data_IF_233758116033
#
_entry.id   IF_233758116033
#
_cell.length_a   1.000
_cell.length_b   1.000
_cell.length_c   1.000
_cell.angle_alpha   90.00
_cell.angle_beta   90.00
_cell.angle_gamma   90.00
#
_symmetry.space_group_name_H-M   'P 1'
#
loop_
_entity.id
_entity.type
_entity.pdbx_description
1 polymer ?
#
# COMPACT_ATOMS: atom_id res chain seq x y z
N UNK A 1 -12.10 -20.72 -4.99
CA UNK A 1 -11.40 -20.27 -4.50
C UNK A 1 -11.63 -19.30 -3.70
N UNK A 2 -12.26 -18.00 -3.81
CA UNK A 2 -12.99 -17.02 -2.97
C UNK A 2 -13.67 -17.46 -1.34
N UNK A 3 -15.06 -18.62 -1.97
CA UNK A 3 -15.49 -19.31 -1.23
C UNK A 3 -15.19 -20.43 -0.22
N UNK A 4 -14.48 -20.80 -0.53
CA UNK A 4 -13.55 -21.63 0.33
C UNK A 4 -12.76 -21.37 1.14
N UNK A 5 -12.18 -19.88 0.75
CA UNK A 5 -11.55 -19.03 1.62
C UNK A 5 -12.46 -18.62 2.79
N UNK A 6 -13.18 -18.07 2.30
CA UNK A 6 -14.52 -17.61 3.27
C UNK A 6 -14.76 -18.17 4.54
N UNK A 7 -14.95 -19.42 3.83
CA UNK A 7 -15.32 -20.84 4.51
C UNK A 7 -14.62 -21.11 5.89
N UNK A 8 -12.86 -20.82 5.33
CA UNK A 8 -11.63 -21.20 6.01
C UNK A 8 -11.88 -20.39 7.36
N UNK A 9 -12.16 -19.17 7.07
CA UNK A 9 -12.13 -18.09 8.03
C UNK A 9 -13.04 -17.60 8.87
N UNK A 10 -14.19 -18.62 8.74
CA UNK A 10 -15.31 -18.68 9.96
C UNK A 10 -14.45 -19.70 10.62
N UNK A 11 -13.96 -20.71 10.81
CA UNK A 11 -13.32 -21.57 11.67
C UNK A 11 -12.35 -20.83 12.35
N UNK A 12 -12.34 -21.34 13.99
CA UNK A 12 -11.05 -20.75 14.85
C UNK A 12 -9.93 -20.85 14.11
N UNK A 13 -8.83 -20.31 14.09
CA UNK A 13 -7.05 -20.17 13.45
C UNK A 13 -6.40 -20.23 15.03
N UNK A 14 -5.36 -20.86 14.93
CA UNK A 14 -4.15 -20.35 16.21
C UNK A 14 -3.26 -18.95 15.95
N UNK A 15 -3.48 -18.18 14.85
CA UNK A 15 -2.52 -17.12 14.34
C UNK A 15 -4.02 -16.04 15.44
N UNK A 16 -5.88 -16.29 15.42
CA UNK A 16 -6.64 -15.75 15.75
C UNK A 16 -6.62 -15.80 17.04
N UNK A 17 -5.74 -16.23 17.94
CA UNK A 17 -6.08 -16.61 19.27
C UNK A 17 -7.16 -17.83 19.49
N UNK A 18 -7.36 -18.81 18.56
CA UNK A 18 -8.20 -19.89 18.36
C UNK A 18 -9.59 -19.38 18.03
N UNK A 19 -10.11 -18.20 17.64
CA UNK A 19 -11.62 -17.57 17.12
C UNK A 19 -11.32 -17.45 16.13
N UNK A 20 -12.16 -17.23 15.17
CA UNK A 20 -12.71 -16.91 14.08
C UNK A 20 -12.35 -15.40 13.44
N UNK A 21 -12.06 -15.23 11.97
CA UNK A 21 -12.15 -14.03 11.68
C UNK A 21 -13.31 -13.43 11.86
N UNK A 22 -13.45 -12.06 12.51
CA UNK A 22 -14.39 -11.07 12.78
C UNK A 22 -14.66 -10.29 10.73
N UNK A 23 -13.92 -10.26 10.28
CA UNK A 23 -14.09 -10.11 8.81
C UNK A 23 -12.29 -10.42 7.78
N UNK A 24 -12.83 -9.84 6.43
CA UNK A 24 -12.07 -9.87 5.40
C UNK A 24 -11.69 -8.58 5.07
N UNK A 25 -10.28 -8.42 5.38
CA UNK A 25 -9.94 -6.95 4.55
C UNK A 25 -9.21 -7.28 3.32
N UNK A 26 -9.22 -6.30 2.41
CA UNK A 26 -8.40 -6.65 0.80
C UNK A 26 -8.41 -5.42 -0.09
N UNK A 27 -7.51 -5.20 -0.47
CA UNK A 27 -6.62 -3.69 -1.77
C UNK A 27 -7.07 -4.37 -3.01
N UNK A 28 -7.98 -4.16 -3.35
CA UNK A 28 -8.15 -4.61 -5.02
C UNK A 28 -7.28 -3.72 -6.09
N UNK A 29 -7.05 -4.08 -7.19
CA UNK A 29 -6.31 -3.81 -7.91
C UNK A 29 -7.25 -3.60 -9.47
N UNK A 30 -6.65 -3.14 -10.34
CA UNK A 30 -7.15 -2.78 -11.86
C UNK A 30 -5.79 -3.37 -12.91
N UNK A 31 -6.36 -3.99 -13.68
CA UNK A 31 -5.73 -4.22 -14.50
C UNK A 31 -5.92 -3.65 -15.61
N UNK A 32 -5.35 -2.85 -17.30
CA UNK A 32 -5.97 -3.10 -18.23
C UNK A 32 -6.61 -3.66 -19.11
N UNK A 33 -7.64 -3.67 -19.56
CA UNK A 33 -8.15 -5.29 -20.44
C UNK A 33 -8.64 -6.06 -19.34
N UNK A 34 -8.19 -5.68 -18.36
CA UNK A 34 -8.71 -7.40 -17.58
C UNK A 34 -10.43 -6.54 -16.80
N UNK A 35 -11.00 -7.34 -16.28
CA UNK A 35 -12.35 -7.56 -15.42
C UNK A 35 -11.68 -6.49 -13.96
N UNK A 36 -12.50 -5.77 -13.45
CA UNK A 36 -11.71 -4.83 -12.33
C UNK A 36 -12.05 -5.52 -10.73
N UNK A 37 -10.64 -6.13 -10.30
CA UNK A 37 -10.79 -6.96 -9.36
C UNK A 37 -11.92 -6.02 -8.13
N UNK A 38 -11.96 -4.32 -7.98
CA UNK A 38 -12.90 -4.17 -6.95
C UNK A 38 -14.11 -4.49 -7.57
N UNK A 39 -14.91 -4.49 -8.57
CA UNK A 39 -16.20 -4.59 -8.59
C UNK A 39 -16.59 -5.93 -8.83
N UNK A 40 -15.26 -6.94 -8.87
CA UNK A 40 -15.64 -8.84 -8.53
C UNK A 40 -15.82 -8.57 -6.96
N UNK A 41 -15.04 -7.99 -6.87
CA UNK A 41 -15.37 -8.20 -4.93
C UNK A 41 -16.35 -7.62 -4.44
N UNK A 42 -16.96 -6.79 -4.91
CA UNK A 42 -18.09 -5.98 -4.71
C UNK A 42 -19.56 -6.65 -4.87
N UNK A 43 -19.34 -7.38 -6.17
CA UNK A 43 -20.23 -8.64 -6.45
C UNK A 43 -20.42 -9.67 -5.61
N UNK A 44 -19.12 -10.11 -4.99
CA UNK A 44 -18.87 -10.80 -3.67
C UNK A 44 -19.48 -10.94 -2.58
N UNK A 45 -20.21 -9.20 -2.25
CA UNK A 45 -20.89 -8.92 -0.99
C UNK A 45 -19.70 -8.08 -0.11
N UNK A 46 -18.40 -7.89 -1.14
CA UNK A 46 -17.71 -7.17 -0.60
C UNK A 46 -18.38 -5.04 0.19
N UNK A 47 -17.77 -4.90 1.00
CA UNK A 47 -18.13 -3.40 1.44
C UNK A 47 -17.06 -2.79 1.02
N UNK A 48 -17.08 -1.32 0.51
CA UNK A 48 -16.40 -0.22 0.41
C UNK A 48 -16.28 -0.02 1.91
N UNK A 49 -14.95 0.79 2.44
CA UNK A 49 -14.11 1.06 3.33
C UNK A 49 -14.38 2.35 3.44
N UNK A 50 -13.64 3.32 2.29
CA UNK A 50 -13.79 4.30 2.40
C UNK A 50 -14.16 5.13 1.04
N UNK A 51 -15.54 6.05 0.99
CA UNK A 51 -15.88 6.75 -0.38
C UNK A 51 -14.91 6.75 -1.29
N UNK A 52 -13.74 7.20 -1.00
CA UNK A 52 -12.77 8.04 -2.01
C UNK A 52 -11.75 7.01 -2.16
N UNK A 53 -11.79 5.94 -2.01
CA UNK A 53 -11.00 4.67 -2.32
C UNK A 53 -11.89 3.30 -2.64
N UNK A 54 -11.77 3.27 -4.38
CA UNK A 54 -12.77 1.74 -4.60
C UNK A 54 -12.41 0.83 -4.52
N UNK A 55 -10.99 0.60 -4.27
CA UNK A 55 -10.44 -0.71 -4.16
C UNK A 55 -10.14 -1.00 -2.66
N UNK A 56 -9.87 0.00 -1.64
CA UNK A 56 -10.12 -0.67 -0.20
C UNK A 56 -11.62 -1.33 -0.09
N UNK A 57 -11.44 -2.53 0.63
CA UNK A 57 -12.97 -3.30 0.43
C UNK A 57 -12.91 -4.32 1.43
N UNK A 58 -14.07 -4.28 2.49
CA UNK A 58 -14.08 -5.31 3.64
C UNK A 58 -15.23 -6.49 3.33
N UNK A 59 -15.01 -7.46 3.80
CA UNK A 59 -16.07 -8.42 4.15
C UNK A 59 -16.64 -8.94 5.25
N UNK A 60 -17.86 -8.66 6.04
CA UNK A 60 -18.03 -8.88 7.40
C UNK A 60 -18.31 -10.95 7.20
N UNK A 61 -17.44 -11.03 8.33
CA UNK A 61 -17.93 -12.57 8.99
C UNK A 61 -18.62 -12.59 10.08
N UNK A 62 -18.78 -11.51 11.11
CA UNK A 62 -19.42 -11.54 12.14
C UNK A 62 -20.95 -10.54 11.74
N UNK A 63 -22.06 -10.96 12.22
CA UNK A 63 -23.08 -9.93 11.90
C UNK A 63 -22.69 -8.33 12.89
N UNK A 64 -22.97 -7.61 12.20
CA UNK A 64 -22.94 -6.25 12.58
C UNK A 64 -21.18 -5.46 12.36
N UNK A 65 -20.61 -6.72 11.89
CA UNK A 65 -18.99 -6.44 11.90
C UNK A 65 -19.01 -5.38 11.00
N UNK A 66 -18.30 -4.15 11.11
CA UNK A 66 -17.15 -3.05 9.99
C UNK A 66 -16.37 -2.65 10.36
N UNK A 67 -15.42 -3.04 9.77
CA UNK A 67 -14.15 -2.60 9.24
C UNK A 67 -13.96 -1.03 9.39
N UNK A 68 -13.26 -0.42 10.84
CA UNK A 68 -12.79 1.14 10.74
C UNK A 68 -11.55 0.68 10.82
N UNK A 69 -10.97 1.46 9.37
CA UNK A 69 -9.20 1.69 9.94
C UNK A 69 -9.23 2.19 10.85
N UNK A 70 -8.17 2.13 12.20
CA UNK A 70 -7.60 2.60 12.97
C UNK A 70 -6.68 3.74 12.70
N UNK A 71 -6.61 3.89 11.39
CA UNK A 71 -5.55 4.87 10.96
C UNK A 71 -6.22 5.52 9.66
N UNK A 72 -6.48 6.42 9.55
CA UNK A 72 -6.63 6.74 8.34
C UNK A 72 -5.48 6.85 7.54
N UNK A 73 -5.79 6.32 6.25
CA UNK A 73 -3.61 6.82 5.18
C UNK A 73 -3.18 8.29 5.42
N UNK A 74 -3.67 9.06 6.21
CA UNK A 74 -3.44 10.36 5.79
C UNK A 74 -2.17 10.65 5.81
N UNK A 75 -1.01 9.88 7.20
CA UNK A 75 -0.18 10.64 7.79
C UNK A 75 1.00 9.80 8.15
N UNK A 76 1.73 9.42 6.43
CA UNK A 76 2.88 9.38 6.40
C UNK A 76 4.27 10.53 7.40
N UNK A 77 4.76 10.45 8.60
CA UNK A 77 4.97 11.43 9.12
C UNK A 77 6.75 11.44 8.40
N UNK A 78 6.81 12.25 7.36
CA UNK A 78 8.07 12.59 7.17
C UNK A 78 9.19 13.18 7.94
N UNK A 79 10.53 12.63 7.98
CA UNK A 79 11.57 12.48 9.13
C UNK A 79 12.62 13.79 8.51
N UNK A 80 13.32 14.42 9.29
CA UNK A 80 14.61 15.34 8.93
C UNK A 80 15.22 14.90 7.97
N UNK A 81 15.53 13.49 8.79
CA UNK A 81 16.69 12.25 7.56
C UNK A 81 16.27 11.62 6.38
N UNK A 82 14.90 12.38 5.84
CA UNK A 82 14.28 11.83 4.56
C UNK A 82 14.56 13.22 3.57
N UNK A 83 15.57 13.96 3.92
CA UNK A 83 16.10 14.53 2.77
C UNK A 83 16.60 14.48 2.48
N UNK A 84 16.63 14.95 0.68
CA UNK A 84 17.26 14.59 -0.11
C UNK A 84 17.79 13.07 -0.26
N UNK A 85 16.96 12.22 -0.41
CA UNK A 85 16.36 10.73 -0.21
C UNK A 85 15.27 10.01 -0.72
N UNK A 86 15.11 9.25 -1.67
CA UNK A 86 13.85 8.77 -2.13
C UNK A 86 14.52 7.07 -0.99
N UNK A 87 12.74 7.17 -0.42
CA UNK A 87 12.63 5.49 -0.04
C UNK A 87 11.38 5.15 -0.52
N UNK A 88 11.98 3.59 -0.93
CA UNK A 88 11.00 2.96 -1.16
C UNK A 88 10.61 1.64 -0.35
N UNK A 89 9.52 1.64 -0.57
CA UNK A 89 9.14 0.33 1.12
C UNK A 89 8.58 -0.58 0.17
N UNK A 90 9.28 -1.63 0.61
CA UNK A 90 9.10 -2.93 0.01
C UNK A 90 8.05 -3.61 0.71
N UNK A 91 6.57 -3.86 0.32
CA UNK A 91 6.00 -4.72 0.53
C UNK A 91 6.04 -6.26 0.39
N UNK A 92 6.89 -7.30 1.41
CA UNK A 92 6.94 -8.26 0.88
C UNK A 92 5.43 -9.80 0.64
N UNK A 93 4.59 -9.02 0.82
CA UNK A 93 3.04 -9.83 0.56
C UNK A 93 3.15 -9.72 -0.78
N UNK A 94 3.40 -8.93 -1.23
CA UNK A 94 3.79 -8.65 -3.58
C UNK A 94 4.97 -9.15 -4.04
N UNK A 95 4.53 -10.04 -4.76
CA UNK A 95 6.13 -10.69 -5.08
C UNK A 95 6.59 -9.73 -6.17
N UNK A 96 5.37 -8.70 -6.64
CA UNK A 96 6.54 -7.87 -7.55
C UNK A 96 6.97 -6.55 -6.75
N UNK A 97 6.61 -6.62 -5.85
CA UNK A 97 7.51 -5.28 -4.86
C UNK A 97 8.80 -4.79 -5.16
N UNK A 98 9.81 -6.25 -4.75
CA UNK A 98 11.18 -5.48 -5.54
C UNK A 98 11.20 -5.07 -6.48
N UNK A 99 10.71 -5.56 -8.34
CA UNK A 99 10.89 -5.52 -9.51
C UNK A 99 10.15 -3.78 -9.22
N UNK A 100 8.90 -3.43 -8.97
CA UNK A 100 8.50 -2.11 -8.94
C UNK A 100 9.36 -1.26 -8.19
N UNK A 101 10.20 -1.45 -7.17
CA UNK A 101 10.67 -0.70 -6.27
C UNK A 101 12.14 -0.33 -7.05
N UNK A 102 12.84 -1.33 -7.93
CA UNK A 102 13.91 -1.10 -9.05
C UNK A 102 13.66 -0.21 -10.30
N UNK A 103 11.95 -0.56 -10.35
CA UNK A 103 11.89 0.33 -11.55
C UNK A 103 11.57 1.65 -11.16
N UNK A 104 10.77 2.22 -10.17
CA UNK A 104 11.17 3.51 -9.42
C UNK A 104 12.76 4.01 -9.27
N UNK A 105 13.33 3.07 -8.84
CA UNK A 105 14.79 3.71 -8.70
C UNK A 105 15.06 3.90 -9.46
N UNK A 106 15.04 3.47 -10.66
CA UNK A 106 15.90 3.67 -12.11
C UNK A 106 15.40 5.21 -12.29
N UNK A 107 13.95 5.25 -12.38
CA UNK A 107 13.32 6.55 -13.36
C UNK A 107 13.50 7.68 -11.99
N UNK A 108 14.08 7.70 -10.80
CA UNK A 108 14.40 8.53 -9.61
C UNK A 108 15.47 9.27 -10.02
N UNK A 109 16.52 8.22 -10.70
CA UNK A 109 17.62 8.50 -10.78
C UNK A 109 18.18 9.59 -12.43
N UNK A 110 16.53 9.55 -12.79
CA UNK A 110 17.12 9.91 -14.24
C UNK A 110 16.54 11.87 -13.51
N UNK A 111 16.17 12.24 -12.88
CA UNK A 111 15.58 13.12 -12.64
C UNK A 111 17.19 13.67 -11.37
N UNK A 112 16.98 12.58 -10.42
CA UNK A 112 18.36 13.45 -9.65
C UNK A 112 19.39 11.72 -9.49
N UNK A 113 20.60 12.08 -10.29
CA UNK A 113 21.37 11.08 -10.25
C UNK A 113 21.76 10.65 -8.78
N UNK A 114 22.54 11.67 -8.37
CA UNK A 114 23.05 11.61 -6.67
C UNK A 114 22.42 10.78 -5.15
N UNK A 115 21.05 10.76 -5.93
CA UNK A 115 19.89 10.83 -4.96
C UNK A 115 19.95 9.61 -4.16
N UNK A 116 20.42 9.07 -2.83
CA UNK A 116 20.48 8.30 -2.08
C UNK A 116 18.77 7.73 -2.28
N UNK A 117 18.96 6.37 -2.76
CA UNK A 117 18.16 5.45 -2.62
C UNK A 117 17.93 4.26 -1.70
N UNK A 118 16.63 3.98 -0.64
CA UNK A 118 16.80 3.47 0.29
C UNK A 118 15.72 2.73 0.70
N UNK A 119 15.72 1.30 0.63
CA UNK A 119 14.77 0.31 0.20
C UNK A 119 14.66 0.24 1.62
N UNK A 120 13.24 0.02 2.31
CA UNK A 120 12.74 -0.36 3.58
C UNK A 120 11.40 -1.63 3.10
N UNK A 121 12.29 -2.34 3.65
CA UNK A 121 11.01 -4.41 4.27
C UNK A 121 10.55 -3.72 5.57
N UNK A 122 8.77 -3.49 5.10
CA UNK A 122 8.08 -3.17 5.96
C UNK A 122 7.62 -4.26 7.09
N UNK A 123 8.15 -5.30 6.47
CA UNK A 123 8.05 -6.42 7.77
C UNK A 123 9.53 -6.60 8.48
N UNK A 124 10.38 -6.57 7.78
CA UNK A 124 11.70 -6.52 8.66
C UNK A 124 11.92 -5.44 9.79
N UNK A 125 11.78 -4.03 9.19
CA UNK A 125 12.04 -2.86 9.49
C UNK A 125 10.79 -2.08 10.32
N UNK A 126 9.68 -2.79 10.86
CA UNK A 126 9.00 -2.24 11.80
C UNK A 126 9.50 -0.91 12.39
N UNK A 127 10.47 -0.91 13.17
CA UNK A 127 10.57 0.91 13.79
C UNK A 127 11.05 1.74 12.73
N UNK A 128 11.50 1.34 11.53
CA UNK A 128 11.49 2.62 10.62
C UNK A 128 10.28 2.94 10.07
N UNK A 129 9.42 1.95 10.08
CA UNK A 129 7.83 2.23 9.67
C UNK A 129 7.27 3.08 10.82
N UNK A 130 7.16 2.62 11.86
CA UNK A 130 6.68 2.75 12.87
C UNK A 130 6.74 4.63 13.56
N UNK A 131 8.10 4.87 13.02
CA UNK A 131 9.26 6.76 13.11
C UNK A 131 8.08 7.44 12.13
N UNK A 132 7.54 6.62 11.21
CA UNK A 132 7.44 7.44 10.04
C UNK A 132 5.48 7.55 10.01
N UNK A 133 4.95 6.51 10.99
CA UNK A 133 3.55 6.76 11.64
C UNK A 133 2.47 5.45 11.08
N UNK A 134 3.38 3.88 10.89
CA UNK A 134 3.10 3.41 10.92
C UNK A 134 2.54 2.38 9.64
N UNK A 135 1.73 3.66 8.72
CA UNK A 135 1.40 3.33 7.58
C UNK A 135 2.25 4.54 6.39
N UNK A 136 2.99 3.59 5.62
CA UNK A 136 3.74 4.23 4.47
C UNK A 136 3.41 3.89 3.61
N UNK A 137 3.78 5.41 2.66
CA UNK A 137 2.88 5.06 1.21
C UNK A 137 4.22 4.27 0.25
N UNK A 138 4.15 3.46 -1.25
CA UNK A 138 5.36 2.70 -1.92
C UNK A 138 6.43 3.45 -2.00
N UNK A 139 6.52 5.07 -1.95
CA UNK A 139 7.64 6.04 -2.49
C UNK A 139 7.33 7.33 -1.81
N UNK A 140 8.67 7.38 -1.21
CA UNK A 140 8.58 8.94 -0.57
C UNK A 140 9.90 9.51 -1.46
N UNK A 141 9.83 10.65 -1.79
CA UNK A 141 11.41 11.58 -2.29
C UNK A 141 11.49 12.84 -1.69
N UNK A 142 12.84 12.69 -1.33
CA UNK A 142 12.82 14.19 -0.55
C UNK A 142 11.91 14.59 0.69
N UNK A 143 11.19 13.95 1.39
CA UNK A 143 10.21 14.29 2.36
C UNK A 143 8.80 14.36 1.53
N UNK A 144 8.54 14.07 0.57
CA UNK A 144 7.32 14.38 -0.19
C UNK A 144 6.65 12.85 -0.93
N UNK A 145 5.57 12.33 -0.09
CA UNK A 145 5.14 11.23 -0.83
C UNK A 145 4.42 11.52 -2.23
N UNK A 146 5.14 10.38 -3.06
CA UNK A 146 4.79 9.82 -4.37
C UNK A 146 3.43 8.90 -4.47
N UNK A 147 2.30 9.70 -4.94
CA UNK A 147 1.46 8.82 -5.39
C UNK A 147 0.71 8.73 -6.74
N UNK A 148 1.68 8.89 -7.71
CA UNK A 148 0.98 8.13 -9.04
C UNK A 148 2.47 7.26 -9.12
N UNK A 149 1.91 5.59 -9.80
CA UNK A 149 2.85 4.99 -9.52
C UNK A 149 3.16 5.00 -10.67
N UNK A 150 4.50 4.00 -11.22
CA UNK A 150 5.55 4.68 -12.08
C UNK A 150 5.01 3.92 -13.63
N UNK A 151 4.12 3.11 -13.84
CA UNK A 151 3.39 3.08 -14.80
C UNK A 151 2.60 4.26 -15.26
N UNK A 152 2.35 4.66 -14.79
CA UNK A 152 1.90 5.96 -15.32
C UNK A 152 3.60 7.03 -15.40
N UNK A 153 4.64 6.79 -15.98
CA UNK A 153 5.78 7.18 -16.37
C UNK A 153 5.88 9.02 -16.14
N UNK A 154 5.22 9.38 -16.95
CA UNK A 154 4.98 11.08 -17.29
C UNK A 154 4.80 11.22 -15.87
N UNK A 155 3.64 10.72 -15.12
CA UNK A 155 2.97 11.37 -13.87
C UNK A 155 4.23 11.47 -13.09
N UNK A 156 4.71 10.31 -12.79
CA UNK A 156 5.55 9.70 -12.10
C UNK A 156 7.20 10.68 -12.08
N UNK A 157 7.52 11.05 -12.85
CA UNK A 157 8.42 11.44 -13.16
C UNK A 157 8.16 13.36 -13.03
N UNK A 158 6.99 13.76 -12.75
CA UNK A 158 6.64 15.10 -12.93
C UNK A 158 6.43 15.04 -11.52
N UNK A 159 5.85 14.20 -10.35
CA UNK A 159 5.79 14.16 -9.07
C UNK A 159 7.14 14.09 -8.51
N UNK A 160 7.97 13.51 -8.97
CA UNK A 160 9.19 13.24 -8.30
C UNK A 160 10.46 14.63 -8.56
N UNK A 161 10.10 15.30 -9.92
CA UNK A 161 10.93 16.35 -9.99
C UNK A 161 10.21 17.91 -9.13
N UNK A 162 8.93 17.43 -8.52
CA UNK A 162 8.01 18.86 -8.07
C UNK A 162 8.64 18.21 -6.77
N UNK A 163 8.67 17.18 -6.14
CA UNK A 163 9.23 16.80 -5.06
C UNK A 163 10.55 17.48 -4.17
N UNK A 164 11.92 17.52 -5.03
CA UNK A 164 12.77 17.69 -5.37
C UNK A 164 13.67 19.64 -5.49
N UNK A 165 12.50 20.33 -5.94
CA UNK A 165 12.14 21.54 -6.34
C UNK A 165 11.69 22.24 -5.18
N UNK A 166 11.21 21.66 -4.33
CA UNK A 166 10.40 22.36 -2.96
C UNK A 166 11.80 21.93 -1.89
N UNK A 167 12.90 22.97 -2.15
CA UNK A 167 14.66 22.63 -1.19
C UNK A 167 14.09 23.93 -0.13
#
# INVERSE_FOLDING_TARGET
MLGSFIEDMKKPQAYFKDQPAKGIVTYAFEVPDYFPQHKFYKKMGFKQIQPDDPFYLFFPLEEEFVYKPKISRAQFKALPEDKNKALLFLDPSCPFSYYFAKEMERLIKEIEKDVEVVFIDVFKQKDEVKKRGGIVPFCVTNKVPIKTFFTNTKGFLDEVAKAFQKR
#
